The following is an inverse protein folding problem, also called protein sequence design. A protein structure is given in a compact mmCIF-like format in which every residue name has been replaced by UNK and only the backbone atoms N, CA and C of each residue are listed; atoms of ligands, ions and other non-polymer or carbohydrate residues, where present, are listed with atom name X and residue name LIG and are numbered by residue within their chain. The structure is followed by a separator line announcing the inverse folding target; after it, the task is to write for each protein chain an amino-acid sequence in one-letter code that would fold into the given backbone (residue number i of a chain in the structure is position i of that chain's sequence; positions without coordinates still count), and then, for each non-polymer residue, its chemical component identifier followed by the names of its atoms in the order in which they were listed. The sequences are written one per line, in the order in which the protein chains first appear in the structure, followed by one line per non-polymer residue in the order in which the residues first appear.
data_IF_572402741182
#
_entry.id   IF_572402741182
#
_cell.length_a   1.000
_cell.length_b   1.000
_cell.length_c   1.000
_cell.angle_alpha   90.00
_cell.angle_beta   90.00
_cell.angle_gamma   90.00
#
_symmetry.space_group_name_H-M   'P 1'
#
loop_
_entity.id
_entity.type
_entity.pdbx_description
1 polymer ?
#
# COMPACT_ATOMS: atom_id res chain seq x y z
N UNK A 1 -9.40 -16.43 21.00
CA UNK A 1 -10.02 -15.44 20.62
C UNK A 1 -8.54 -14.41 19.76
N UNK A 2 -9.08 -14.12 18.62
CA UNK A 2 -8.11 -13.53 17.25
C UNK A 2 -7.69 -12.34 17.78
N UNK A 3 -6.48 -12.09 18.10
CA UNK A 3 -5.14 -11.43 18.78
C UNK A 3 -5.96 -9.91 17.98
N UNK A 4 -6.32 -9.71 17.00
CA UNK A 4 -6.46 -8.59 16.01
C UNK A 4 -8.03 -7.62 16.18
N UNK A 5 -8.84 -8.82 16.47
CA UNK A 5 -10.39 -8.10 16.52
C UNK A 5 -10.91 -8.49 17.92
N UNK A 6 -10.70 -9.45 18.68
CA UNK A 6 -10.88 -9.90 20.22
C UNK A 6 -11.81 -11.05 19.79
N UNK A 7 -12.24 -11.22 18.57
CA UNK A 7 -13.54 -11.87 18.47
C UNK A 7 -13.13 -13.87 18.26
N UNK A 8 -13.88 -14.46 18.27
CA UNK A 8 -13.80 -15.83 17.91
C UNK A 8 -13.15 -16.18 16.59
N UNK A 9 -11.83 -16.39 16.57
CA UNK A 9 -11.12 -17.10 15.56
C UNK A 9 -12.17 -17.56 13.77
N UNK A 10 -13.23 -18.64 14.74
CA UNK A 10 -14.64 -18.88 13.94
C UNK A 10 -15.30 -18.25 13.43
N UNK A 11 -15.31 -16.95 13.63
CA UNK A 11 -16.70 -16.01 13.73
C UNK A 11 -15.69 -15.37 12.10
N UNK A 12 -14.59 -15.20 11.56
CA UNK A 12 -13.81 -15.30 10.62
C UNK A 12 -13.88 -15.85 9.17
N UNK A 13 -13.68 -15.51 8.13
CA UNK A 13 -13.58 -16.08 7.17
C UNK A 13 -12.73 -16.53 6.88
N UNK A 14 -12.35 -17.81 6.28
CA UNK A 14 -11.09 -19.10 5.89
C UNK A 14 -10.20 -18.10 5.50
N UNK A 15 -10.24 -17.34 3.98
CA UNK A 15 -9.66 -16.70 3.53
C UNK A 15 -9.10 -15.11 4.32
N UNK A 16 -10.23 -14.45 5.28
CA UNK A 16 -8.83 -13.53 6.08
C UNK A 16 -8.01 -14.19 7.18
N UNK A 17 -8.14 -15.63 7.16
CA UNK A 17 -7.12 -15.85 8.16
C UNK A 17 -6.15 -16.44 7.50
N UNK A 18 -6.04 -16.81 6.38
CA UNK A 18 -4.67 -17.14 5.23
C UNK A 18 -4.32 -15.80 5.09
N UNK A 19 -4.82 -14.85 4.82
CA UNK A 19 -4.16 -13.36 4.88
C UNK A 19 -3.60 -12.79 5.91
N UNK A 20 -3.54 -13.24 6.73
CA UNK A 20 -3.16 -12.84 8.18
C UNK A 20 -1.94 -13.42 8.48
N UNK A 21 -1.68 -14.76 7.82
CA UNK A 21 -0.79 -15.22 7.73
C UNK A 21 0.38 -15.54 6.46
N UNK A 22 -0.20 -14.44 5.98
CA UNK A 22 0.92 -14.17 4.48
C UNK A 22 2.51 -13.76 4.73
N UNK A 23 2.94 -14.17 4.30
CA UNK A 23 4.63 -14.26 3.96
C UNK A 23 4.87 -13.06 3.13
N UNK A 24 6.11 -11.90 3.14
CA UNK A 24 6.40 -10.86 2.32
C UNK A 24 7.51 -12.03 1.12
N UNK A 25 6.89 -12.72 0.19
CA UNK A 25 7.58 -13.53 -0.90
C UNK A 25 7.28 -12.35 -1.81
N UNK A 26 8.41 -12.94 -2.76
CA UNK A 26 8.38 -12.14 -4.55
C UNK A 26 6.96 -11.82 -5.17
N UNK A 27 5.99 -13.23 -5.08
CA UNK A 27 4.83 -12.89 -5.87
C UNK A 27 3.74 -11.83 -5.46
N UNK A 28 3.82 -11.55 -3.72
CA UNK A 28 3.13 -10.95 -3.00
C UNK A 28 3.95 -9.51 -3.34
N UNK A 29 5.44 -9.68 -3.32
CA UNK A 29 5.77 -7.50 -3.88
C UNK A 29 5.14 -7.45 -5.46
N UNK A 30 4.98 -8.69 -6.29
CA UNK A 30 4.50 -9.01 -7.24
C UNK A 30 3.07 -7.71 -7.88
N UNK A 31 2.69 -8.08 -6.53
CA UNK A 31 0.91 -8.45 -6.83
C UNK A 31 0.74 -6.56 -6.21
N UNK A 32 1.83 -6.54 -5.33
CA UNK A 32 1.35 -4.90 -4.68
C UNK A 32 2.07 -4.32 -6.26
N UNK A 33 3.04 -4.35 -6.57
CA UNK A 33 3.37 -3.35 -7.68
C UNK A 33 2.59 -3.27 -8.69
N UNK A 34 1.65 -4.40 -9.22
CA UNK A 34 0.86 -5.00 -10.16
C UNK A 34 -0.58 -3.34 -9.40
N UNK A 35 -0.55 -3.72 -9.17
CA UNK A 35 -1.89 -2.75 -7.99
C UNK A 35 -1.36 -1.43 -8.03
N UNK A 36 -1.01 -1.20 -7.56
CA UNK A 36 -0.06 0.75 -7.84
C UNK A 36 -0.13 0.62 -9.43
N UNK A 37 0.43 -0.24 -10.64
CA UNK A 37 0.62 0.10 -11.77
C UNK A 37 -0.48 0.11 -12.39
N UNK A 38 -1.54 -0.29 -12.20
CA UNK A 38 -3.11 -0.38 -12.57
C UNK A 38 -3.62 0.95 -11.78
N UNK A 39 -3.77 0.53 -10.76
CA UNK A 39 -4.24 2.26 -10.25
C UNK A 39 -3.41 3.28 -10.70
N UNK A 40 -2.48 3.56 -11.00
CA UNK A 40 -1.92 4.57 -11.59
C UNK A 40 -2.46 4.86 -13.18
N UNK A 41 -2.22 3.63 -13.79
CA UNK A 41 -2.24 4.01 -15.46
C UNK A 41 -3.89 3.92 -15.50
N UNK A 42 -4.79 3.32 -15.06
CA UNK A 42 -6.13 3.97 -14.55
C UNK A 42 -6.26 5.24 -14.56
N UNK A 43 -5.67 5.90 -14.07
CA UNK A 43 -6.02 8.02 -13.63
C UNK A 43 -5.67 8.09 -15.08
N UNK A 44 -4.49 7.87 -15.35
CA UNK A 44 -3.61 8.17 -16.58
C UNK A 44 -4.32 8.38 -18.14
N UNK A 45 -5.63 7.23 -17.83
CA UNK A 45 -6.78 7.35 -18.94
C UNK A 45 -6.28 6.05 -20.39
N UNK A 46 -5.51 4.86 -19.03
CA UNK A 46 -5.07 3.42 -19.89
C UNK A 46 -4.26 3.64 -21.20
N UNK A 47 -3.76 4.81 -21.65
CA UNK A 47 -3.14 4.37 -22.63
C UNK A 47 -1.07 4.16 -22.55
N UNK A 48 -0.93 4.03 -21.11
CA UNK A 48 0.29 4.29 -20.69
C UNK A 48 0.77 3.32 -20.32
N UNK A 49 1.57 2.48 -20.81
CA UNK A 49 2.58 1.21 -20.39
C UNK A 49 3.95 1.77 -19.57
N UNK A 50 4.47 1.51 -18.86
CA UNK A 50 5.34 1.39 -18.08
C UNK A 50 6.50 0.45 -18.97
N UNK A 51 7.75 1.23 -19.02
CA UNK A 51 8.85 0.55 -19.78
C UNK A 51 9.30 -0.31 -18.52
N UNK A 52 9.79 -1.74 -19.16
CA UNK A 52 10.54 -2.70 -18.06
C UNK A 52 11.48 -2.23 -17.40
N UNK A 53 12.40 -1.18 -17.75
CA UNK A 53 13.34 -0.51 -16.87
C UNK A 53 12.26 0.36 -15.49
N UNK A 54 11.36 0.95 -15.80
CA UNK A 54 10.79 1.74 -15.08
C UNK A 54 10.39 0.84 -13.49
N UNK A 55 9.07 -0.49 -14.53
CA UNK A 55 8.92 -1.39 -13.33
C UNK A 55 10.05 -2.14 -12.48
N UNK A 56 11.18 -2.34 -13.18
CA UNK A 56 12.07 -2.88 -12.25
C UNK A 56 12.54 -2.35 -11.28
N UNK A 57 12.64 -0.84 -11.41
CA UNK A 57 13.21 0.47 -10.92
C UNK A 57 11.88 0.51 -9.77
N UNK A 58 10.73 0.36 -9.76
CA UNK A 58 9.89 0.46 -8.72
C UNK A 58 9.44 -0.67 -7.85
N UNK A 59 9.57 -1.41 -8.68
CA UNK A 59 10.07 -2.84 -7.78
C UNK A 59 11.02 -2.73 -6.54
N UNK A 60 12.30 -2.72 -7.32
CA UNK A 60 13.14 -2.55 -6.37
C UNK A 60 12.90 -1.63 -5.33
N UNK A 61 12.26 -0.75 -5.35
CA UNK A 61 11.96 0.06 -4.29
C UNK A 61 11.15 -0.04 -3.10
N UNK A 62 10.27 -0.73 -4.14
CA UNK A 62 8.81 -1.33 -2.97
C UNK A 62 9.37 -2.31 -2.41
N UNK A 63 10.25 -3.52 -2.56
CA UNK A 63 11.43 -4.77 -1.85
C UNK A 63 12.17 -3.76 -1.18
N UNK A 64 12.70 -2.82 -1.23
CA UNK A 64 13.67 -1.60 -0.26
C UNK A 64 13.49 -1.75 0.68
N UNK A 65 11.98 -0.53 0.72
CA UNK A 65 11.06 -0.11 1.55
C UNK A 65 10.44 -1.39 2.65
N UNK A 66 9.36 -2.06 1.80
CA UNK A 66 8.91 -3.75 3.05
C UNK A 66 9.89 -4.17 3.66
N UNK A 67 11.16 -4.38 3.46
CA UNK A 67 12.24 -4.88 3.97
C UNK A 67 12.98 -3.72 5.13
N UNK A 68 12.92 -2.43 4.78
CA UNK A 68 13.40 -1.45 6.01
C UNK A 68 12.48 -1.45 6.76
N UNK A 69 11.12 -1.31 6.83
CA UNK A 69 10.08 -0.57 7.49
C UNK A 69 9.43 -1.80 8.54
N UNK A 70 9.79 -2.79 8.16
CA UNK A 70 9.15 -4.39 8.86
C UNK A 70 7.67 -4.04 9.52
N UNK A 71 7.17 -3.98 8.42
CA UNK A 71 5.49 -3.70 8.50
C UNK A 71 4.93 -4.98 8.63
N UNK A 72 3.50 -4.88 9.31
CA UNK A 72 3.32 -6.75 9.41
C UNK A 72 2.25 -7.11 8.32
N UNK A 73 2.22 -7.87 7.37
CA UNK A 73 1.08 -8.38 6.98
C UNK A 73 -0.19 -7.53 6.88
N UNK A 74 -0.73 -7.63 7.95
CA UNK A 74 -2.28 -6.33 8.32
C UNK A 74 -2.00 -5.01 7.93
N UNK A 75 -0.77 -4.84 7.81
CA UNK A 75 -0.57 -3.34 7.35
C UNK A 75 -0.28 -3.03 5.73
N UNK A 76 0.25 -4.28 4.97
CA UNK A 76 0.41 -4.47 3.43
C UNK A 76 -1.29 -4.77 3.36
N UNK A 77 -2.58 -5.23 3.88
CA UNK A 77 -3.32 -5.76 3.24
C UNK A 77 -4.37 -4.06 2.95
N UNK A 78 -4.06 -3.68 4.04
CA UNK A 78 -4.73 -2.13 4.86
C UNK A 78 -3.96 -0.95 3.64
N UNK A 79 -2.75 -1.30 3.11
CA UNK A 79 -1.98 -0.72 2.23
C UNK A 79 -2.44 -1.00 0.66
N UNK A 80 -2.81 -2.71 0.32
CA UNK A 80 -4.10 -2.90 -0.93
C UNK A 80 -5.09 -1.95 -0.83
N UNK A 81 -5.80 -1.98 0.17
CA UNK A 81 -7.27 -1.54 0.33
C UNK A 81 -7.16 -0.11 0.21
N UNK A 82 -6.25 0.74 0.30
CA UNK A 82 -6.48 1.91 0.16
C UNK A 82 -5.64 2.39 -1.29
N UNK A 83 -5.05 1.35 -2.19
CA UNK A 83 -4.60 1.52 -3.87
C UNK A 83 -5.53 1.42 -4.21
N UNK A 84 -6.32 0.44 -3.93
CA UNK A 84 -7.66 0.42 -4.51
C UNK A 84 -9.24 1.23 -4.81
N UNK A 85 -9.00 2.53 -3.36
CA UNK A 85 -10.05 2.83 -3.21
C UNK A 85 -9.28 4.39 -3.77
N UNK A 86 -7.50 4.51 -3.90
CA UNK A 86 -7.67 5.89 -4.53
C UNK A 86 -7.69 5.84 -5.75
N UNK A 87 -8.26 4.27 -6.79
CA UNK A 87 -8.12 3.96 -8.03
C UNK A 87 -9.12 5.17 -8.32
N UNK A 88 -10.46 5.32 -8.04
CA UNK A 88 -11.20 6.08 -8.43
C UNK A 88 -11.70 7.69 -7.84
N UNK A 89 -10.24 8.34 -7.40
CA UNK A 89 -10.40 9.40 -7.00
C UNK A 89 -9.09 10.11 -7.32
N UNK A 90 -8.24 9.03 -7.77
CA UNK A 90 -6.58 9.69 -8.29
C UNK A 90 -6.50 9.93 -9.49
N UNK A 91 -6.25 11.36 -9.15
CA UNK A 91 -5.83 12.28 -10.61
C UNK A 91 -4.43 12.23 -10.44
N UNK A 92 -3.37 11.94 -11.46
CA UNK A 92 -2.10 12.06 -11.78
C UNK A 92 -1.84 13.13 -12.62
N UNK A 93 -1.13 14.47 -12.08
CA UNK A 93 -1.21 15.21 -12.63
C UNK A 93 0.71 15.30 -13.95
N UNK A 94 1.15 14.35 -13.45
CA UNK A 94 2.81 14.07 -14.09
C UNK A 94 2.81 12.42 -13.83
N UNK A 95 3.46 11.31 -15.09
CA UNK A 95 3.98 10.27 -14.29
C UNK A 95 5.25 10.04 -13.49
N UNK A 96 5.63 11.57 -13.09
CA UNK A 96 7.04 11.43 -12.72
C UNK A 96 7.07 11.33 -11.53
N UNK A 97 7.75 9.55 -10.64
CA UNK A 97 7.36 9.07 -9.54
C UNK A 97 6.02 8.41 -8.80
N UNK A 98 5.01 8.49 -9.82
CA UNK A 98 3.58 8.73 -9.70
C UNK A 98 3.12 7.20 -9.22
N UNK A 99 4.11 6.35 -9.40
CA UNK A 99 3.91 4.90 -8.89
C UNK A 99 4.50 5.08 -7.21
N UNK A 100 5.75 5.33 -6.89
CA UNK A 100 6.35 5.44 -5.89
C UNK A 100 5.32 5.88 -4.92
N UNK A 101 4.97 7.30 -5.04
CA UNK A 101 4.08 8.33 -4.63
C UNK A 101 2.93 7.52 -4.45
N UNK A 102 2.26 6.87 -5.01
CA UNK A 102 0.82 5.79 -4.47
C UNK A 102 1.12 4.72 -3.62
N UNK A 103 2.40 4.15 -3.57
CA UNK A 103 2.79 3.14 -3.18
C UNK A 103 2.98 3.41 -1.40
N UNK A 104 3.86 4.36 -1.56
CA UNK A 104 4.06 5.42 -0.56
C UNK A 104 2.73 5.65 0.57
N UNK A 105 2.24 6.79 -0.34
CA UNK A 105 1.15 6.92 0.29
C UNK A 105 0.32 6.53 0.96
N UNK A 106 -0.08 5.45 0.57
CA UNK A 106 -0.55 4.11 1.05
C UNK A 106 -0.48 3.36 2.34
N UNK A 107 0.95 2.95 2.07
CA UNK A 107 2.04 2.29 2.73
C UNK A 107 1.76 2.95 4.17
N UNK A 108 2.21 4.55 4.13
CA UNK A 108 2.13 5.40 5.20
C UNK A 108 1.23 5.59 5.79
N UNK A 109 0.21 6.01 5.09
CA UNK A 109 -1.50 6.12 5.93
C UNK A 109 -1.58 5.02 6.69
N UNK A 110 -1.59 3.77 6.00
CA UNK A 110 -1.80 2.68 6.35
C UNK A 110 -1.05 1.86 7.57
N UNK A 111 0.31 2.43 7.66
CA UNK A 111 0.67 2.43 8.97
C UNK A 111 0.51 3.08 10.33
N UNK A 112 -0.19 3.89 10.09
CA UNK A 112 0.00 5.07 10.87
C UNK A 112 -1.78 4.84 11.56
N UNK A 113 -2.16 4.27 10.42
CA UNK A 113 -3.72 3.75 10.91
C UNK A 113 -3.86 2.71 11.71
N UNK A 114 -3.13 1.69 11.00
CA UNK A 114 -3.15 0.58 12.18
C UNK A 114 -2.22 0.01 13.16
N UNK A 115 -1.75 1.01 13.75
CA UNK A 115 -0.29 1.39 14.82
C UNK A 115 -0.63 2.39 15.76
N UNK A 116 -0.29 2.34 16.92
CA UNK A 116 -0.44 3.31 17.74
C UNK A 116 0.85 3.89 18.03
N UNK A 117 1.85 3.35 17.46
CA UNK A 117 3.43 3.72 17.44
C UNK A 117 3.83 4.02 16.25
N UNK A 118 4.17 4.90 15.51
CA UNK A 118 4.47 4.22 14.16
C UNK A 118 5.49 5.20 13.62
N UNK A 119 6.53 4.74 12.47
CA UNK A 119 7.71 5.83 12.33
C UNK A 119 7.23 7.19 11.62
N UNK A 120 8.08 7.88 12.01
CA UNK A 120 8.25 9.37 11.90
C UNK A 120 8.72 9.26 10.66
N UNK A 121 8.27 10.59 9.85
CA UNK A 121 8.71 11.47 8.49
C UNK A 121 10.07 11.24 8.01
N UNK A 122 11.11 11.13 8.97
CA UNK A 122 12.24 11.11 8.65
C UNK A 122 12.86 9.62 9.05
N UNK A 123 12.29 8.78 9.16
CA UNK A 123 12.85 7.81 8.90
C UNK A 123 11.93 6.70 7.77
N UNK A 124 10.83 7.22 7.53
CA UNK A 124 10.53 6.85 5.90
C UNK A 124 11.06 7.32 4.80
N UNK A 125 11.89 8.32 4.91
CA UNK A 125 12.66 9.40 4.12
C UNK A 125 13.92 8.18 4.47
N UNK A 126 14.51 7.69 4.97
CA UNK A 126 15.46 6.73 5.31
C UNK A 126 15.16 5.23 4.57
N UNK A 127 13.94 5.05 4.78
CA UNK A 127 13.55 3.58 4.03
C UNK A 127 13.65 3.50 3.22
N UNK A 128 13.01 5.02 2.21
CA UNK A 128 13.05 4.76 0.31
C UNK A 128 14.48 4.86 0.04
N UNK A 129 15.04 5.91 0.71
CA UNK A 129 16.32 6.67 0.55
C UNK A 129 16.62 7.53 -0.96
N UNK A 130 15.60 7.64 -1.15
CA UNK A 130 14.98 8.99 -2.21
C UNK A 130 14.14 9.97 -2.13
N UNK A 131 13.58 10.19 -1.39
CA UNK A 131 12.36 11.25 -0.87
C UNK A 131 12.98 11.42 0.59
N UNK A 132 12.85 12.77 0.99
CA UNK A 132 13.08 13.77 1.92
C UNK A 132 11.74 13.68 3.06
N UNK A 133 12.26 13.63 4.19
CA UNK A 133 10.95 13.66 4.95
C UNK A 133 10.21 14.57 4.48
N UNK A 134 10.23 15.87 4.14
CA UNK A 134 9.26 17.16 3.79
C UNK A 134 8.58 16.54 2.62
N UNK A 135 9.06 15.42 1.87
CA UNK A 135 8.17 14.82 -0.01
C UNK A 135 7.49 13.47 1.03
N UNK A 136 8.29 12.94 2.00
CA UNK A 136 6.95 11.84 2.97
C UNK A 136 5.85 12.29 3.55
N UNK A 137 6.17 13.96 4.00
CA UNK A 137 4.68 14.25 4.66
C UNK A 137 4.14 14.70 3.25
N UNK A 138 4.20 15.07 2.41
CA UNK A 138 3.78 15.59 1.07
C UNK A 138 2.88 14.62 0.75
N UNK A 139 3.63 13.79 0.21
CA UNK A 139 3.09 12.40 -0.23
C UNK A 139 1.72 11.71 0.77
N UNK A 140 2.10 11.98 1.51
CA UNK A 140 1.01 11.70 2.97
C UNK A 140 -0.08 12.44 2.49
N UNK A 141 -0.23 13.46 2.81
CA UNK A 141 -1.10 14.38 2.82
C UNK A 141 -1.61 14.77 1.36
N UNK A 142 -1.11 14.29 0.70
CA UNK A 142 -2.05 14.42 -0.68
C UNK A 142 -2.66 13.16 -1.32
N UNK A 143 -2.08 11.86 -0.75
CA UNK A 143 -2.95 10.49 -0.47
C UNK A 143 -4.07 10.45 -0.02
N UNK A 144 -4.28 11.65 1.49
CA UNK A 144 -5.26 11.15 2.31
C UNK A 144 -6.34 12.16 1.36
N UNK A 145 -5.93 13.19 0.62
CA UNK A 145 -6.86 14.29 -0.05
C UNK A 145 -7.49 12.81 -0.88
N UNK A 146 -6.61 12.32 -1.69
CA UNK A 146 -7.11 10.91 -2.31
C UNK A 146 -8.61 10.20 -2.09
N UNK A 147 -8.22 9.65 -0.92
CA UNK A 147 -8.92 8.69 -0.27
C UNK A 147 -10.11 9.37 0.71
N UNK A 148 -10.04 10.77 0.47
CA UNK A 148 -10.90 11.64 0.73
C UNK A 148 -11.12 11.51 3.03
N UNK A 149 -10.10 10.64 3.51
CA UNK A 149 -10.14 10.72 4.53
C UNK A 149 -10.56 9.36 5.15
N UNK A 150 -11.24 8.06 4.34
CA UNK A 150 -12.16 6.97 4.11
C UNK A 150 -11.26 6.25 4.51
N UNK A 151 -10.62 5.98 5.55
CA UNK A 151 -10.14 5.31 5.77
C UNK A 151 -10.11 3.62 7.15
N UNK A 152 -11.51 3.93 7.33
CA UNK A 152 -11.58 2.27 7.70
C UNK A 152 -11.96 1.66 6.76
N UNK A 153 -11.18 0.67 7.69
CA UNK A 153 -11.20 -1.21 6.96
C UNK A 153 -12.35 -2.18 6.84
N UNK A 154 -13.10 -2.55 6.42
CA UNK A 154 -13.52 -3.98 7.00
C UNK A 154 -12.99 -5.26 6.19
N UNK A 155 -13.41 -6.47 6.86
CA UNK A 155 -13.16 -8.01 6.23
C UNK A 155 -13.24 -8.38 4.78
N UNK A 156 -14.40 -7.31 4.56
CA UNK A 156 -14.83 -7.28 2.82
C UNK A 156 -13.81 -6.98 2.19
N UNK A 157 -12.93 -5.64 2.45
CA UNK A 157 -12.03 -4.52 1.69
C UNK A 157 -10.78 -5.71 1.62
N UNK A 158 -10.60 -6.32 3.15
CA UNK A 158 -9.39 -7.18 2.88
C UNK A 158 -10.00 -8.84 2.08
N UNK A 159 -10.75 -9.30 1.80
CA UNK A 159 -11.08 -10.75 1.30
C UNK A 159 -10.68 -10.26 -0.13
N UNK A 160 -11.24 -9.25 -0.94
CA UNK A 160 -11.04 -8.23 -2.03
C UNK A 160 -9.59 -8.84 -2.74
N UNK A 161 -8.86 -8.72 -2.07
CA UNK A 161 -7.56 -9.19 -2.27
C UNK A 161 -6.81 -10.54 -2.31
N UNK A 162 -7.75 -11.65 -1.88
CA UNK A 162 -7.77 -13.04 -1.57
C UNK A 162 -7.19 -13.97 -2.79
N UNK A 163 -7.80 -13.95 -4.12
CA UNK A 163 -7.69 -14.48 -4.93
C UNK A 163 -6.16 -13.52 -6.08
N UNK A 164 -5.60 -12.92 -5.65
CA UNK A 164 -4.47 -12.39 -6.00
C UNK A 164 -3.09 -12.69 -4.97
N UNK A 165 -3.57 -12.97 -4.49
CA UNK A 165 -2.36 -12.87 -3.33
C UNK A 165 -2.09 -14.89 -2.88
#
# INVERSE_FOLDING_TARGET
LHPASLLNSTSHSPALLQLLDLELTPPVIEYIVDCVAETVHYSLGGTHSYSEPVYYKFTGLVTTVLARSEVPPTTLLTTLVYIARARAHLVVPSDKWALERVFLGALIVASKYTHDSTLRNKHWARCTGVFSARDIGKIEREFLAVVDWQLSVSEADLVDHHEGL
#
